data_IF_101380162104
#
_entry.id   IF_101380162104
#
_cell.length_a   1.000
_cell.length_b   1.000
_cell.length_c   1.000
_cell.angle_alpha   90.00
_cell.angle_beta   90.00
_cell.angle_gamma   90.00
#
_symmetry.space_group_name_H-M   'P 1'
#
loop_
_entity.id
_entity.type
_entity.pdbx_description
1 polymer ?
#
# COMPACT_ATOMS: atom_id res chain seq x y z
N UNK A 1 -8.93 2.31 -8.35
CA UNK A 1 -8.31 2.97 -7.68
C UNK A 1 -7.86 1.45 -5.98
N UNK A 2 -7.71 1.94 -5.33
CA UNK A 2 -7.50 0.82 -3.96
C UNK A 2 -7.10 2.22 -2.56
N UNK A 3 -7.62 1.52 -1.82
CA UNK A 3 -7.48 2.26 -0.34
C UNK A 3 -7.64 1.52 0.63
N UNK A 4 -6.72 2.12 1.71
CA UNK A 4 -6.29 0.84 3.22
C UNK A 4 -7.23 2.03 4.30
N UNK A 5 -7.66 1.41 4.85
CA UNK A 5 -8.40 1.59 6.04
C UNK A 5 -7.69 1.32 7.39
N UNK A 6 -7.73 1.61 8.55
CA UNK A 6 -7.46 0.81 9.85
C UNK A 6 -7.82 -0.64 9.69
N UNK A 7 -9.31 -0.80 9.41
CA UNK A 7 -9.59 -2.52 9.56
C UNK A 7 -10.51 -2.96 8.47
N UNK A 8 -9.75 -2.67 7.11
CA UNK A 8 -10.58 -2.83 5.94
C UNK A 8 -9.63 -2.32 4.92
N UNK A 9 -9.41 -3.32 3.63
CA UNK A 9 -9.02 -2.42 2.23
C UNK A 9 -10.17 -2.71 1.46
N UNK A 10 -10.45 -1.38 0.48
CA UNK A 10 -11.51 -1.21 -0.57
C UNK A 10 -10.56 -1.52 -2.35
N UNK A 11 -11.01 -2.05 -2.95
CA UNK A 11 -10.76 -2.32 -3.94
C UNK A 11 -11.83 -1.67 -5.49
N UNK A 12 -12.67 -0.92 -5.19
CA UNK A 12 -13.30 -0.13 -5.94
C UNK A 12 -13.39 -0.04 -7.74
N UNK A 13 -13.96 -0.60 -8.38
CA UNK A 13 -14.52 -0.88 -10.25
C UNK A 13 -15.65 0.06 -10.36
N UNK A 14 -15.24 0.90 -11.74
CA UNK A 14 -16.81 1.27 -11.83
C UNK A 14 -16.46 1.58 -13.75
N UNK A 15 -16.87 1.21 -14.34
CA UNK A 15 -17.23 1.53 -16.13
C UNK A 15 -18.48 1.74 -16.77
N UNK A 16 -18.97 2.79 -17.45
CA UNK A 16 -19.98 3.04 -18.14
C UNK A 16 -20.13 1.73 -19.29
N UNK A 17 -18.85 1.14 -19.57
CA UNK A 17 -19.27 0.29 -20.82
C UNK A 17 -18.90 -1.17 -20.03
N UNK A 18 -20.30 -1.88 -20.30
CA UNK A 18 -20.34 -3.26 -19.69
C UNK A 18 -19.68 -4.53 -19.82
N UNK A 19 -18.61 -4.30 -21.21
CA UNK A 19 -17.49 -5.30 -21.50
C UNK A 19 -16.55 -4.49 -20.62
N UNK A 20 -16.05 -3.53 -20.43
CA UNK A 20 -14.80 -2.68 -19.95
C UNK A 20 -15.20 -3.00 -18.53
N UNK A 21 -16.55 -3.35 -17.85
CA UNK A 21 -16.86 -3.37 -16.76
C UNK A 21 -16.59 -4.65 -15.68
N UNK A 22 -16.96 -5.26 -16.75
CA UNK A 22 -16.53 -7.25 -16.57
C UNK A 22 -15.10 -7.43 -17.06
N UNK A 23 -14.29 -6.59 -17.85
CA UNK A 23 -12.86 -7.03 -17.71
C UNK A 23 -12.15 -6.41 -16.83
N UNK A 24 -12.15 -5.13 -15.96
CA UNK A 24 -11.92 -4.69 -14.97
C UNK A 24 -12.20 -5.31 -13.67
N UNK A 25 -13.36 -6.13 -13.38
CA UNK A 25 -13.85 -6.96 -12.52
C UNK A 25 -12.96 -7.84 -12.43
N UNK A 26 -12.75 -9.15 -13.65
CA UNK A 26 -11.88 -9.95 -14.28
C UNK A 26 -10.57 -9.99 -13.38
N UNK A 27 -9.90 -8.60 -13.77
CA UNK A 27 -8.41 -8.44 -13.35
C UNK A 27 -8.71 -8.00 -11.91
N UNK A 28 -9.42 -7.43 -11.05
CA UNK A 28 -9.62 -7.03 -10.02
C UNK A 28 -9.75 -8.22 -8.69
N UNK A 29 -10.65 -9.60 -9.44
CA UNK A 29 -11.05 -10.38 -8.62
C UNK A 29 -9.86 -11.22 -8.73
N UNK A 30 -8.98 -11.65 -9.96
CA UNK A 30 -8.35 -12.19 -9.90
C UNK A 30 -6.73 -11.33 -8.79
N UNK A 31 -6.51 -10.24 -9.07
CA UNK A 31 -5.54 -9.85 -8.19
C UNK A 31 -5.72 -9.68 -6.94
N UNK A 32 -7.06 -9.81 -6.48
CA UNK A 32 -7.43 -9.68 -5.15
C UNK A 32 -7.03 -11.69 -4.34
N UNK A 33 -7.76 -12.20 -5.00
CA UNK A 33 -7.77 -14.01 -4.67
C UNK A 33 -6.80 -14.41 -5.48
N UNK A 34 -5.79 -14.32 -6.23
CA UNK A 34 -4.51 -14.91 -6.91
C UNK A 34 -3.35 -14.09 -7.04
N UNK A 35 -2.73 -13.15 -5.77
CA UNK A 35 -2.02 -12.51 -5.91
C UNK A 35 -0.11 -12.91 -6.49
N UNK A 36 0.22 -12.65 -7.19
CA UNK A 36 1.12 -13.04 -7.98
C UNK A 36 2.58 -12.69 -6.58
N UNK A 37 2.53 -11.68 -5.88
CA UNK A 37 2.83 -11.27 -4.28
C UNK A 37 3.31 -12.44 -4.07
N UNK A 38 2.38 -13.08 -3.91
CA UNK A 38 2.68 -14.61 -2.75
C UNK A 38 4.26 -15.75 -3.37
N UNK A 39 4.14 -15.55 -4.54
CA UNK A 39 5.30 -16.19 -5.25
C UNK A 39 6.08 -15.35 -5.15
N UNK A 40 6.28 -13.97 -5.99
CA UNK A 40 7.26 -13.06 -6.18
C UNK A 40 7.50 -12.21 -5.25
N UNK A 41 8.97 -12.26 -4.49
CA UNK A 41 9.01 -11.38 -3.26
C UNK A 41 10.02 -10.10 -3.34
N UNK A 42 10.38 -10.18 -5.01
CA UNK A 42 10.80 -8.57 -5.54
C UNK A 42 9.40 -7.95 -5.67
N UNK A 43 8.52 -7.98 -5.78
CA UNK A 43 7.09 -7.73 -5.79
C UNK A 43 6.63 -6.36 -4.21
N UNK A 44 7.09 -7.31 -3.77
CA UNK A 44 7.20 -7.05 -1.99
C UNK A 44 7.75 -5.62 -1.31
N UNK A 45 9.01 -6.38 -2.47
CA UNK A 45 11.22 -5.41 -1.72
C UNK A 45 10.75 -4.14 -2.59
N UNK A 46 9.94 -3.93 -4.07
CA UNK A 46 9.45 -2.73 -4.54
C UNK A 46 8.32 -2.02 -4.22
N UNK A 47 7.41 -2.66 -3.36
CA UNK A 47 6.23 -1.72 -3.16
C UNK A 47 6.07 -1.45 -1.97
N UNK A 48 6.52 -2.44 -1.01
CA UNK A 48 6.96 -1.92 0.64
C UNK A 48 8.23 -1.39 0.55
N UNK A 49 9.36 -2.16 0.87
CA UNK A 49 10.68 -1.35 1.27
C UNK A 49 11.54 -2.23 0.91
N UNK A 50 13.13 -2.27 0.86
CA UNK A 50 13.99 -3.32 0.52
C UNK A 50 15.07 -1.88 0.76
N UNK A 51 16.97 -2.61 0.97
CA UNK A 51 17.98 -2.08 0.93
C UNK A 51 18.32 -1.68 -0.76
N UNK A 52 18.78 -0.73 -1.07
CA UNK A 52 19.09 0.26 -2.35
C UNK A 52 20.73 0.48 -2.35
N UNK A 53 21.13 -0.19 -3.08
CA UNK A 53 22.69 0.29 -3.53
C UNK A 53 22.70 0.67 -4.94
N UNK A 54 23.44 1.64 -5.21
CA UNK A 54 23.52 1.84 -6.75
C UNK A 54 24.96 1.39 -6.94
N UNK A 55 25.99 1.26 -6.57
CA UNK A 55 27.47 1.06 -6.36
C UNK A 55 27.53 0.37 -5.20
N UNK A 56 28.44 -0.96 -5.27
CA UNK A 56 28.80 -1.45 -4.17
C UNK A 56 29.58 -1.23 -2.83
N UNK A 57 30.10 -0.12 -3.26
CA UNK A 57 30.72 1.08 -2.24
C UNK A 57 30.26 1.79 -1.50
N UNK A 58 28.88 2.41 -1.93
CA UNK A 58 28.06 2.94 -1.77
C UNK A 58 27.17 2.89 -0.13
N UNK A 59 26.32 3.74 0.03
CA UNK A 59 26.34 3.62 1.76
C UNK A 59 24.61 2.92 1.48
N UNK A 60 24.05 1.99 1.95
CA UNK A 60 22.99 1.41 1.91
C UNK A 60 21.89 1.88 2.58
N UNK A 61 21.22 2.16 1.61
CA UNK A 61 19.66 3.29 1.48
C UNK A 61 18.01 2.16 1.92
N UNK A 62 17.42 2.86 2.31
CA UNK A 62 16.28 2.12 2.62
C UNK A 62 15.67 3.04 1.35
N UNK A 63 15.12 1.98 0.09
CA UNK A 63 13.77 2.32 -0.86
C UNK A 63 12.60 2.05 -0.72
N UNK A 64 11.81 1.82 -1.13
CA UNK A 64 10.38 1.14 -1.11
C UNK A 64 9.32 2.68 -1.77
N UNK A 65 8.17 1.84 -2.24
CA UNK A 65 7.16 2.53 -2.63
C UNK A 65 5.95 3.13 -1.46
N UNK A 66 5.38 1.78 -0.48
CA UNK A 66 5.35 2.01 0.55
C UNK A 66 5.78 3.43 1.34
N UNK A 67 7.04 2.66 1.72
CA UNK A 67 7.89 3.63 2.79
C UNK A 67 8.23 5.12 2.88
N UNK A 68 8.15 5.28 0.72
CA UNK A 68 8.33 6.34 0.48
C UNK A 68 6.91 7.34 0.60
N UNK A 69 6.02 6.94 0.67
CA UNK A 69 4.36 7.29 1.27
C UNK A 69 4.35 7.45 2.46
N UNK A 70 4.01 6.81 3.22
CA UNK A 70 4.34 6.63 4.72
C UNK A 70 5.04 8.47 5.67
N UNK A 71 6.47 7.82 4.86
CA UNK A 71 7.41 9.28 5.30
C UNK A 71 6.87 10.30 5.02
N UNK A 72 6.17 10.69 3.76
CA UNK A 72 5.07 12.12 3.29
C UNK A 72 4.12 12.14 4.42
N UNK A 73 3.52 10.97 4.83
CA UNK A 73 2.16 11.31 6.28
C UNK A 73 2.69 11.63 6.85
N UNK A 74 3.71 10.85 7.77
CA UNK A 74 4.68 11.05 9.06
C UNK A 74 4.77 12.71 8.97
N UNK A 75 4.87 13.22 8.29
CA UNK A 75 6.01 14.92 7.94
C UNK A 75 4.47 15.19 8.07
N UNK A 76 3.29 15.27 7.74
CA UNK A 76 1.94 16.33 7.92
C UNK A 76 1.43 16.09 9.55
N UNK A 77 1.66 17.11 10.36
CA UNK A 77 1.26 17.62 11.81
C UNK A 77 0.10 17.11 11.87
N UNK A 78 -1.28 16.78 10.75
CA UNK A 78 -2.35 16.75 10.93
C UNK A 78 -2.64 14.92 10.87
N UNK A 79 -1.89 14.30 10.23
CA UNK A 79 -1.75 12.77 10.02
C UNK A 79 -1.43 12.34 11.57
N UNK A 80 -0.08 13.07 12.02
CA UNK A 80 0.21 12.60 13.69
C UNK A 80 -0.53 12.72 14.51
N UNK A 81 -1.34 14.25 14.47
CA UNK A 81 -2.47 14.54 15.73
C UNK A 81 -3.53 13.64 15.23
N UNK A 82 -4.28 13.05 14.50
CA UNK A 82 -4.85 12.15 13.99
C UNK A 82 -4.71 10.55 14.32
N UNK A 83 -3.58 10.27 13.86
CA UNK A 83 -2.90 8.86 14.49
C UNK A 83 -3.07 8.63 15.88
N UNK A 84 -2.55 10.01 16.80
CA UNK A 84 -2.59 9.87 18.49
C UNK A 84 -3.67 10.06 18.96
N UNK A 85 -4.46 10.91 18.48
CA UNK A 85 -6.34 10.87 19.06
C UNK A 85 -6.80 9.27 19.00
N UNK A 86 -5.99 8.55 17.94
CA UNK A 86 -6.93 7.10 17.75
C UNK A 86 -6.45 6.59 18.15
N UNK A 87 -4.88 6.72 19.00
CA UNK A 87 -4.24 5.96 19.64
C UNK A 87 -4.58 5.90 21.38
N UNK A 88 -5.09 7.28 21.78
CA UNK A 88 -6.05 7.60 22.79
C UNK A 88 -7.25 7.38 23.24
N UNK A 89 -7.81 7.37 22.12
CA UNK A 89 -9.60 6.67 22.37
C UNK A 89 -9.59 5.81 22.01
N UNK A 90 -9.05 4.51 21.02
CA UNK A 90 -9.27 3.58 21.08
C UNK A 90 -7.85 2.51 21.70
N UNK A 91 -7.51 2.45 22.86
CA UNK A 91 -5.79 2.13 23.14
C UNK A 91 -6.51 0.61 23.26
N UNK A 92 -7.08 -0.14 23.59
CA UNK A 92 -7.13 -1.51 23.43
C UNK A 92 -7.77 -1.87 22.14
N UNK A 93 -7.48 -1.80 20.70
CA UNK A 93 -7.91 -2.04 19.77
C UNK A 93 -7.43 -1.23 18.93
N UNK A 94 -6.64 -1.58 17.46
CA UNK A 94 -6.13 -1.18 16.78
C UNK A 94 -7.00 -1.07 15.33
#
# INVERSE_FOLDING_TARGET
>A
NAMTYPDKTMYPVASKNDKDFHNLMDVYLDAVFYPRVREDVEIVMQEGWHYELENADDELTYKGVVFNEMKGVYSSPDSVLERQMMRELFPDTT
#
